data_IF_502170882764
#
_entry.id   IF_502170882764
#
_cell.length_a   1.000
_cell.length_b   1.000
_cell.length_c   1.000
_cell.angle_alpha   90.00
_cell.angle_beta   90.00
_cell.angle_gamma   90.00
#
_symmetry.space_group_name_H-M   'P 1'
#
loop_
_entity.id
_entity.type
_entity.pdbx_description
1 polymer ?
#
# COMPACT_ATOMS: atom_id res chain seq x y z
N UNK A 1 -3.85 15.30 3.41
CA UNK A 1 -4.02 16.16 2.24
C UNK A 1 -4.42 15.18 0.87
N UNK A 2 -5.34 15.70 0.17
CA UNK A 2 -5.66 14.95 -0.68
C UNK A 2 -5.11 15.25 -2.30
N UNK A 3 -5.09 14.05 -2.89
CA UNK A 3 -4.44 14.32 -4.07
C UNK A 3 -5.51 13.73 -5.60
N UNK A 4 -6.05 14.04 -6.51
CA UNK A 4 -6.88 13.55 -7.55
C UNK A 4 -5.96 13.52 -8.87
N UNK A 5 -6.20 11.86 -9.71
CA UNK A 5 -5.78 12.61 -11.06
C UNK A 5 -6.59 11.19 -11.48
N UNK A 6 -7.25 12.14 -12.85
CA UNK A 6 -8.01 11.56 -14.03
C UNK A 6 -7.34 10.63 -14.96
N UNK A 7 -7.92 9.05 -14.84
CA UNK A 7 -7.21 8.30 -16.19
C UNK A 7 -8.20 8.48 -16.99
N UNK A 8 -8.19 7.50 -18.15
CA UNK A 8 -9.26 7.10 -19.22
C UNK A 8 -10.35 6.16 -18.74
N UNK A 9 -10.33 5.58 -17.59
CA UNK A 9 -11.49 4.57 -17.02
C UNK A 9 -11.97 4.53 -16.01
N UNK A 10 -11.51 6.18 -15.32
CA UNK A 10 -12.09 6.66 -13.94
C UNK A 10 -11.07 7.20 -13.45
N UNK A 11 -11.08 7.69 -12.70
CA UNK A 11 -10.00 8.75 -11.48
C UNK A 11 -9.77 8.11 -10.01
N UNK A 12 -8.53 8.49 -9.50
CA UNK A 12 -7.72 7.96 -8.48
C UNK A 12 -8.19 8.95 -7.63
N UNK A 13 -8.53 8.91 -6.21
CA UNK A 13 -8.75 10.09 -5.28
C UNK A 13 -7.81 9.35 -4.29
N UNK A 14 -6.53 10.10 -4.00
CA UNK A 14 -5.88 9.34 -2.48
C UNK A 14 -5.81 10.50 -0.96
N UNK A 15 -6.22 10.10 0.02
CA UNK A 15 -6.00 10.81 0.67
C UNK A 15 -4.67 10.06 1.80
N UNK A 16 -4.43 10.32 3.48
CA UNK A 16 -3.97 9.87 4.44
C UNK A 16 -4.47 8.23 4.70
N UNK A 17 -5.29 7.75 4.34
CA UNK A 17 -5.80 6.75 5.19
C UNK A 17 -6.21 6.02 4.03
N UNK A 18 -6.37 6.25 2.39
CA UNK A 18 -7.23 5.56 1.69
C UNK A 18 -7.13 5.76 0.42
N UNK A 19 -7.38 5.07 -0.44
CA UNK A 19 -7.21 5.20 -2.42
C UNK A 19 -8.66 5.05 -2.39
N UNK A 20 -9.40 5.72 -2.64
CA UNK A 20 -11.01 5.82 -4.10
C UNK A 20 -10.40 5.53 -5.22
N UNK A 21 -11.11 4.49 -5.92
CA UNK A 21 -11.27 4.65 -7.43
C UNK A 21 -12.78 4.44 -7.87
N UNK A 22 -12.71 6.00 -8.41
CA UNK A 22 -13.95 6.55 -8.76
C UNK A 22 -14.62 6.26 -10.72
N UNK A 23 -15.46 5.62 -11.22
CA UNK A 23 -15.51 5.53 -12.67
C UNK A 23 -16.44 6.82 -13.05
N UNK A 24 -16.44 8.10 -12.13
CA UNK A 24 -17.06 8.97 -12.61
C UNK A 24 -16.74 9.66 -14.20
N UNK A 25 -17.88 9.68 -14.83
CA UNK A 25 -17.49 10.36 -16.06
C UNK A 25 -18.45 9.97 -17.55
N UNK A 26 -18.71 10.49 -18.59
CA UNK A 26 -19.62 10.21 -19.83
C UNK A 26 -19.48 8.59 -20.11
N UNK A 27 -17.55 8.33 -20.36
CA UNK A 27 -16.57 7.28 -21.14
C UNK A 27 -16.88 6.02 -19.33
N UNK A 28 -16.43 6.60 -18.44
CA UNK A 28 -16.72 5.33 -17.27
C UNK A 28 -18.40 4.55 -17.05
N UNK A 29 -19.14 5.27 -17.37
CA UNK A 29 -20.47 5.00 -17.36
C UNK A 29 -20.71 3.82 -19.05
N UNK A 30 -20.22 4.12 -19.57
CA UNK A 30 -20.63 3.07 -21.11
C UNK A 30 -19.58 2.27 -21.17
N UNK A 31 -18.02 2.17 -20.17
CA UNK A 31 -16.88 1.32 -20.07
C UNK A 31 -17.10 0.19 -19.22
N UNK A 32 -17.89 0.77 -18.23
CA UNK A 32 -17.78 -0.19 -16.76
C UNK A 32 -19.14 -0.03 -16.11
N UNK A 33 -20.39 0.64 -16.92
CA UNK A 33 -21.14 0.64 -15.96
C UNK A 33 -21.99 1.49 -14.64
N UNK A 34 -22.99 1.34 -14.24
CA UNK A 34 -22.94 2.13 -13.39
C UNK A 34 -22.49 1.43 -11.91
N UNK A 35 -21.11 1.20 -11.64
CA UNK A 35 -20.54 0.58 -10.31
C UNK A 35 -19.46 2.18 -9.17
N UNK A 36 -19.94 1.52 -8.28
CA UNK A 36 -20.16 2.24 -7.09
C UNK A 36 -18.56 2.89 -6.96
N UNK A 37 -18.08 3.71 -6.17
CA UNK A 37 -16.80 4.42 -6.09
C UNK A 37 -16.35 3.27 -5.30
N UNK A 38 -14.65 2.98 -5.51
CA UNK A 38 -14.14 1.66 -5.01
C UNK A 38 -13.03 2.06 -3.97
N UNK A 39 -13.41 1.65 -2.95
CA UNK A 39 -12.57 2.04 -1.54
C UNK A 39 -11.62 1.17 -1.26
N UNK A 40 -10.33 1.49 -0.95
CA UNK A 40 -9.13 0.70 -0.90
C UNK A 40 -8.17 1.15 0.33
N UNK A 41 -8.01 0.68 1.55
CA UNK A 41 -7.37 1.30 2.55
C UNK A 41 -5.88 0.83 2.64
N UNK A 42 -4.65 1.84 3.10
CA UNK A 42 -3.58 1.56 3.07
C UNK A 42 -3.31 0.25 3.28
N UNK A 43 -3.81 -0.46 4.83
CA UNK A 43 -3.86 -1.49 5.32
C UNK A 43 -4.20 -2.74 4.63
N UNK A 44 -4.91 -2.30 3.46
CA UNK A 44 -5.52 -3.69 2.64
C UNK A 44 -5.14 -3.86 1.19
N UNK A 45 -3.86 -2.87 0.97
CA UNK A 45 -3.16 -3.16 -0.26
C UNK A 45 -1.93 -3.94 0.28
N UNK A 46 -1.68 -5.50 -0.47
CA UNK A 46 -0.55 -6.01 -0.56
C UNK A 46 0.63 -5.58 -1.70
N UNK A 47 -0.27 -5.39 -2.55
CA UNK A 47 1.11 -4.85 -3.53
C UNK A 47 -0.14 -3.28 -4.45
N UNK A 48 1.10 -2.64 -5.45
CA UNK A 48 0.54 -2.19 -6.16
C UNK A 48 1.54 -1.64 -7.37
N UNK A 49 1.06 -2.25 -8.68
CA UNK A 49 1.46 -2.20 -9.77
C UNK A 49 1.51 -1.16 -10.74
N UNK A 50 2.61 -0.51 -11.03
CA UNK A 50 2.89 0.44 -11.47
C UNK A 50 3.67 0.93 -12.89
N UNK A 51 2.76 1.05 -13.93
CA UNK A 51 3.63 1.21 -15.51
C UNK A 51 3.41 3.08 -15.48
N UNK A 52 4.01 3.52 -15.39
CA UNK A 52 4.51 4.90 -15.90
C UNK A 52 3.81 5.12 -17.10
N UNK A 53 3.11 6.43 -17.49
CA UNK A 53 2.71 6.56 -18.80
C UNK A 53 3.85 7.51 -19.47
N UNK A 54 3.91 7.18 -20.65
CA UNK A 54 4.96 8.08 -21.48
C UNK A 54 4.48 8.34 -22.85
N UNK A 55 4.95 9.42 -23.42
CA UNK A 55 4.83 10.29 -24.55
C UNK A 55 3.84 9.13 -25.77
N UNK A 56 4.67 7.63 -25.35
CA UNK A 56 4.44 6.94 -26.73
C UNK A 56 3.54 6.07 -25.97
N UNK A 57 3.31 5.27 -24.73
CA UNK A 57 2.99 4.25 -24.44
C UNK A 57 1.48 4.44 -23.34
N UNK A 58 0.86 4.07 -22.98
CA UNK A 58 0.15 4.33 -21.75
C UNK A 58 0.31 3.73 -20.67
N UNK A 59 0.32 4.15 -19.89
CA UNK A 59 0.39 3.75 -18.24
C UNK A 59 -0.33 3.09 -17.64
N UNK A 60 -0.43 2.96 -16.11
CA UNK A 60 -1.52 2.10 -15.45
C UNK A 60 -1.17 2.47 -14.37
N UNK A 61 -2.26 2.44 -12.86
CA UNK A 61 -1.98 1.35 -11.88
C UNK A 61 -2.64 0.73 -11.35
N UNK A 62 -2.31 -0.20 -10.75
CA UNK A 62 -3.16 -1.27 -10.24
C UNK A 62 -3.08 -1.31 -8.84
N UNK A 63 -4.25 -1.74 -7.85
CA UNK A 63 -3.90 -2.27 -6.32
C UNK A 63 -4.60 -3.81 -6.45
N UNK A 64 -3.64 -4.40 -5.79
CA UNK A 64 -3.88 -5.68 -5.52
C UNK A 64 -3.98 -6.21 -4.03
N UNK A 65 -5.19 -6.15 -4.02
CA UNK A 65 -5.77 -6.74 -2.31
C UNK A 65 -5.74 -8.33 -2.13
N UNK A 66 -5.71 -8.56 -0.90
CA UNK A 66 -6.05 -9.96 -0.38
C UNK A 66 -6.96 -10.82 -1.18
N UNK A 67 -8.49 -9.89 -0.81
CA UNK A 67 -9.29 -10.19 -2.09
C UNK A 67 -9.21 -11.03 -3.44
N UNK A 68 -8.49 -10.30 -4.57
CA UNK A 68 -8.40 -10.00 -5.44
C UNK A 68 -7.34 -11.62 -5.68
N UNK A 69 -6.35 -11.45 -4.87
CA UNK A 69 -5.69 -13.06 -4.80
C UNK A 69 -6.22 -14.27 -5.12
N UNK A 70 -7.28 -14.12 -3.54
CA UNK A 70 -8.31 -15.44 -3.53
C UNK A 70 -8.96 -15.46 -4.65
N UNK A 71 -9.30 -14.63 -5.83
CA UNK A 71 -10.28 -14.91 -6.39
C UNK A 71 -9.78 -15.07 -8.00
N UNK A 72 -8.31 -15.21 -7.81
CA UNK A 72 -7.39 -15.83 -9.17
C UNK A 72 -7.75 -15.26 -10.18
N UNK A 73 -7.96 -13.64 -10.35
CA UNK A 73 -7.91 -12.90 -11.64
C UNK A 73 -6.46 -12.45 -11.65
N UNK A 74 -6.24 -12.96 -12.74
CA UNK A 74 -4.79 -12.86 -13.66
C UNK A 74 -4.24 -11.87 -13.35
N UNK A 75 -4.17 -11.24 -12.14
CA UNK A 75 -3.02 -9.99 -11.69
C UNK A 75 -1.40 -10.32 -12.08
N UNK A 76 -1.12 -10.13 -13.20
CA UNK A 76 0.17 -10.59 -13.49
C UNK A 76 0.41 -10.94 -14.98
N UNK A 77 -0.34 -11.09 -15.80
CA UNK A 77 -0.32 -11.40 -17.69
C UNK A 77 -0.56 -10.36 -18.38
N UNK A 78 0.51 -9.93 -18.77
CA UNK A 78 -0.02 -8.29 -20.21
C UNK A 78 -1.32 -7.89 -20.14
N UNK A 79 -1.51 -7.21 -19.31
CA UNK A 79 -3.15 -6.33 -20.05
C UNK A 79 -2.77 -6.03 -21.14
N UNK A 80 -3.48 -6.07 -22.28
CA UNK A 80 -3.88 -5.22 -23.71
C UNK A 80 -4.53 -4.12 -22.84
N UNK A 81 -4.63 -2.71 -23.50
CA UNK A 81 -5.15 -1.66 -23.46
C UNK A 81 -6.66 -1.94 -22.77
N UNK A 82 -7.53 -2.66 -23.74
CA UNK A 82 -8.92 -3.43 -23.48
C UNK A 82 -8.98 -4.02 -22.24
N UNK A 83 -8.07 -4.56 -21.82
CA UNK A 83 -8.41 -5.73 -20.76
C UNK A 83 -7.75 -4.49 -19.29
N UNK A 84 -7.32 -3.84 -19.75
CA UNK A 84 -6.53 -2.71 -18.04
C UNK A 84 -7.86 -2.01 -17.44
N UNK A 85 -8.60 -1.41 -18.60
CA UNK A 85 -9.39 -0.69 -19.11
C UNK A 85 -11.19 -1.30 -18.43
N UNK A 86 -10.86 -2.68 -18.50
CA UNK A 86 -12.26 -3.58 -18.03
C UNK A 86 -11.93 -3.81 -16.16
N UNK A 87 -10.66 -3.67 -15.61
CA UNK A 87 -10.33 -4.47 -14.38
C UNK A 87 -10.97 -3.13 -13.84
N UNK A 88 -11.48 -4.02 -12.31
CA UNK A 88 -12.00 -2.38 -11.65
C UNK A 88 -11.05 -1.76 -10.16
N UNK A 89 -9.81 -2.40 -10.53
CA UNK A 89 -8.51 -2.17 -9.40
C UNK A 89 -7.68 -1.49 -10.48
N UNK A 90 -7.73 -0.90 -11.88
CA UNK A 90 -6.64 -0.52 -12.54
C UNK A 90 -7.43 0.97 -13.00
N UNK A 91 -6.55 2.21 -13.18
CA UNK A 91 -6.90 3.65 -13.58
C UNK A 91 -5.68 3.32 -15.02
N UNK A 92 -6.07 3.29 -16.04
CA UNK A 92 -5.27 3.45 -17.11
C UNK A 92 -4.67 5.09 -17.33
N UNK A 93 -3.91 5.60 -17.38
CA UNK A 93 -3.04 6.67 -17.85
C UNK A 93 -2.91 7.09 -19.38
N UNK A 94 -3.27 7.54 -20.15
CA UNK A 94 -3.26 7.82 -22.05
C UNK A 94 -1.50 8.35 -22.29
N UNK A 95 -1.43 8.08 -22.70
CA UNK A 95 -0.15 8.47 -23.42
C UNK A 95 -0.58 10.08 -24.22
N UNK A 96 0.68 10.55 -24.50
CA UNK A 96 0.48 11.94 -25.73
C UNK A 96 -0.28 12.95 -24.49
N UNK A 97 -0.51 12.82 -23.34
CA UNK A 97 -0.75 13.88 -22.36
C UNK A 97 0.77 13.79 -21.27
N UNK A 98 1.56 15.31 -21.91
CA UNK A 98 2.69 15.85 -21.06
C UNK A 98 1.87 15.71 -19.13
N UNK A 99 0.91 16.39 -19.02
CA UNK A 99 0.64 16.31 -17.72
C UNK A 99 0.43 14.97 -17.08
N UNK A 100 -0.10 13.69 -17.52
CA UNK A 100 -0.12 12.76 -17.29
C UNK A 100 0.77 12.03 -17.09
N UNK A 101 2.21 12.29 -17.34
CA UNK A 101 3.42 11.74 -16.99
C UNK A 101 3.73 12.15 -15.55
N UNK A 102 3.75 13.04 -15.13
CA UNK A 102 3.72 14.18 -14.27
C UNK A 102 2.94 13.50 -13.32
N UNK A 103 1.46 13.69 -13.54
CA UNK A 103 0.04 13.25 -12.40
C UNK A 103 0.45 11.84 -12.05
N UNK A 104 0.45 11.03 -13.02
CA UNK A 104 0.68 9.63 -12.62
C UNK A 104 1.74 9.52 -11.64
N UNK A 105 2.84 10.13 -11.52
CA UNK A 105 3.87 9.72 -10.57
C UNK A 105 3.80 10.42 -9.56
N UNK A 106 3.24 11.94 -9.26
CA UNK A 106 3.21 11.90 -7.98
C UNK A 106 2.10 11.17 -7.49
N UNK A 107 0.96 10.92 -7.90
CA UNK A 107 -0.11 10.00 -7.22
C UNK A 107 0.48 8.78 -7.01
N UNK A 108 1.31 7.76 -7.71
CA UNK A 108 2.34 7.11 -7.16
C UNK A 108 2.78 6.83 -6.32
N UNK A 109 3.89 8.07 -6.04
CA UNK A 109 4.81 8.24 -5.05
C UNK A 109 4.03 8.58 -4.13
N UNK A 110 2.77 9.60 -3.68
CA UNK A 110 2.20 9.78 -2.50
C UNK A 110 1.66 8.66 -1.86
N UNK A 111 1.11 7.81 -2.69
CA UNK A 111 0.54 6.53 -2.27
C UNK A 111 1.43 5.59 -1.54
N UNK A 112 2.42 5.40 -2.36
CA UNK A 112 3.91 4.50 -1.63
C UNK A 112 4.65 5.08 -0.39
N UNK A 113 4.43 6.49 -0.21
CA UNK A 113 4.59 7.11 0.68
C UNK A 113 3.80 6.88 2.18
N UNK A 114 2.73 7.11 1.52
CA UNK A 114 2.09 6.67 2.79
C UNK A 114 1.56 5.08 2.97
N UNK A 115 1.67 4.23 2.35
CA UNK A 115 1.64 2.71 2.43
C UNK A 115 2.87 2.53 3.22
N UNK A 116 4.18 2.90 2.91
CA UNK A 116 5.21 2.90 3.82
C UNK A 116 4.69 3.26 5.42
N UNK A 117 4.61 4.82 5.12
CA UNK A 117 4.30 5.18 6.67
C UNK A 117 3.41 4.28 7.97
N UNK A 118 2.49 3.64 6.71
CA UNK A 118 1.48 2.51 7.47
C UNK A 118 2.22 1.33 8.44
N UNK A 119 3.38 0.64 7.14
CA UNK A 119 4.31 -0.27 7.82
C UNK A 119 5.21 -0.17 8.22
N UNK A 120 5.52 1.08 8.65
CA UNK A 120 6.84 1.55 9.49
C UNK A 120 5.80 1.66 10.76
N UNK A 121 4.37 2.38 11.42
CA UNK A 121 3.98 2.62 12.21
C UNK A 121 3.37 1.15 13.11
N UNK A 122 2.96 0.26 12.15
CA UNK A 122 2.88 -1.21 12.56
C UNK A 122 3.68 -2.18 12.98
N UNK A 123 4.73 -2.02 12.38
CA UNK A 123 6.39 -2.68 12.65
C UNK A 123 7.13 -2.22 13.93
N UNK A 124 6.72 -1.13 14.33
CA UNK A 124 7.62 -0.60 15.58
C UNK A 124 6.65 -0.66 17.16
N UNK A 125 5.78 -0.96 17.17
CA UNK A 125 4.92 -1.15 18.28
C UNK A 125 5.00 -2.99 18.42
N UNK A 126 4.02 -3.54 17.71
CA UNK A 126 4.11 -5.07 18.25
C UNK A 126 5.05 -6.07 17.93
N UNK A 127 5.87 -5.84 16.81
CA UNK A 127 7.46 -6.29 17.10
C UNK A 127 8.66 -6.12 17.81
N UNK A 128 8.57 -5.15 18.16
CA UNK A 128 9.52 -4.40 19.66
C UNK A 128 9.07 -4.99 20.71
N UNK A 129 7.17 -5.28 21.45
CA UNK A 129 6.99 -5.90 22.59
C UNK A 129 7.14 -7.15 22.56
N UNK A 130 6.82 -8.06 21.33
CA UNK A 130 7.50 -9.18 21.70
C UNK A 130 9.11 -9.79 21.56
N UNK A 131 10.10 -8.97 21.17
CA UNK A 131 11.58 -8.66 20.89
C UNK A 131 11.82 -8.59 22.57
N UNK A 132 10.93 -7.90 22.82
CA UNK A 132 11.78 -6.89 24.35
C UNK A 132 11.00 -8.05 25.60
N UNK A 133 9.78 -9.32 25.06
CA UNK A 133 9.76 -10.12 26.26
C UNK A 133 10.74 -11.89 25.44
N UNK A 134 10.99 -11.85 24.55
CA UNK A 134 11.85 -12.88 24.12
C UNK A 134 13.27 -12.23 24.91
N UNK A 135 13.36 -11.31 24.93
CA UNK A 135 14.89 -10.85 25.42
C UNK A 135 15.24 -10.74 26.88
N UNK A 136 14.10 -10.57 27.83
CA UNK A 136 13.88 -10.66 29.49
C UNK A 136 14.17 -12.10 29.40
N UNK A 137 12.96 -12.98 29.11
CA UNK A 137 13.31 -14.74 28.97
C UNK A 137 14.55 -14.94 28.93
N UNK A 138 15.64 -14.68 28.01
CA UNK A 138 16.90 -14.82 27.81
C UNK A 138 17.59 -14.51 29.19
N UNK A 139 17.90 -12.94 29.28
CA UNK A 139 17.91 -12.64 30.71
C UNK A 139 18.22 -12.49 31.84
N UNK A 140 16.82 -13.04 32.15
CA UNK A 140 16.37 -14.22 33.58
C UNK A 140 16.99 -15.42 33.27
N UNK A 141 17.15 -16.31 31.64
CA UNK A 141 18.51 -17.54 32.22
C UNK A 141 19.26 -17.32 32.33
N UNK A 142 19.86 -16.16 31.95
CA UNK A 142 21.33 -15.84 32.28
C UNK A 142 21.33 -15.65 33.74
N UNK A 143 20.53 -14.93 34.84
CA UNK A 143 20.43 -15.26 36.05
C UNK A 143 20.11 -16.35 36.62
N UNK A 144 19.17 -17.26 36.34
CA UNK A 144 19.25 -18.18 36.76
C UNK A 144 20.68 -19.09 36.83
N UNK A 145 21.41 -18.86 35.73
CA UNK A 145 22.56 -19.77 35.08
C UNK A 145 23.77 -18.86 35.92
N UNK A 146 23.35 -17.87 37.24
CA UNK A 146 24.14 -16.70 37.83
C UNK A 146 25.69 -16.09 36.88
N UNK A 147 25.23 -15.99 35.75
CA UNK A 147 26.24 -15.69 33.94
C UNK A 147 26.02 -13.90 34.69
N UNK A 148 24.78 -13.48 34.88
CA UNK A 148 24.72 -12.14 35.22
C UNK A 148 24.25 -12.07 37.06
N UNK A 149 24.09 -10.63 37.51
CA UNK A 149 23.82 -10.28 38.60
C UNK A 149 22.38 -9.73 38.56
N UNK A 150 21.70 -9.66 39.69
CA UNK A 150 19.86 -9.49 39.80
C UNK A 150 20.20 -7.74 39.44
N UNK A 151 20.79 -7.02 39.83
CA UNK A 151 21.29 -5.42 39.14
C UNK A 151 21.45 -5.55 37.60
N UNK A 152 22.07 -5.99 36.85
CA UNK A 152 22.19 -6.15 35.87
C UNK A 152 20.95 -6.67 35.03
N UNK A 153 20.19 -7.34 35.36
CA UNK A 153 18.86 -7.98 34.68
C UNK A 153 17.97 -6.46 35.43
N UNK A 154 17.92 -6.21 36.08
CA UNK A 154 16.73 -5.59 36.08
C UNK A 154 17.19 -3.90 35.43
N UNK A 155 18.23 -3.83 35.50
CA UNK A 155 18.56 -2.62 34.64
C UNK A 155 17.91 -2.63 32.95
N UNK A 156 18.15 -3.94 32.37
CA UNK A 156 18.22 -4.54 31.37
C UNK A 156 16.48 -4.95 31.31
N UNK A 157 16.07 -4.99 32.01
CA UNK A 157 14.34 -5.21 31.84
C UNK A 157 13.98 -4.10 31.80
N UNK A 158 14.34 -3.16 32.64
CA UNK A 158 13.69 -1.24 32.86
C UNK A 158 14.28 -0.70 31.03
N UNK A 159 15.09 -1.03 30.89
CA UNK A 159 15.90 -0.97 29.31
C UNK A 159 14.52 -1.27 28.34
N UNK A 160 13.97 -2.22 28.39
CA UNK A 160 13.57 -3.50 27.00
C UNK A 160 11.88 -2.66 27.42
N UNK A 161 11.63 -2.62 28.74
CA UNK A 161 10.17 -2.26 29.37
C UNK A 161 10.05 -0.35 29.04
N UNK A 162 11.03 0.02 28.74
CA UNK A 162 10.97 1.71 28.53
C UNK A 162 10.71 2.15 30.16
N UNK A 163 10.65 1.60 31.18
CA UNK A 163 10.49 2.33 32.36
C UNK A 163 11.27 3.30 33.09
#
# INVERSE_FOLDING_TARGET
MVITVKGTNGQITADNEKVVISRKGFLGHITQGFKGDRTIYYTDIKSVEFKKATIWMNGYIQFITNAELATQKKSGVLHSSTEAIKDPNIVVFRAFKKEMVTDSQKIYNFIMNEIDSYKHSNSSSDAIQLSSADEITKFKKLLDENVITQDEFDKKKNELLNL
#
